data_IF_014877690004
#
_entry.id   IF_014877690004
#
_cell.length_a   1.000
_cell.length_b   1.000
_cell.length_c   1.000
_cell.angle_alpha   90.00
_cell.angle_beta   90.00
_cell.angle_gamma   90.00
#
_symmetry.space_group_name_H-M   'P 1'
#
loop_
_entity.id
_entity.type
_entity.pdbx_description
1 polymer ?
#
# COMPACT_ATOMS: atom_id res chain seq x y z
N UNK A 1 -10.97 32.83 22.37
CA UNK A 1 -12.58 32.67 22.35
C UNK A 1 -13.19 31.40 21.32
N UNK A 2 -13.17 30.20 21.64
CA UNK A 2 -12.98 29.60 20.65
C UNK A 2 -14.83 29.27 19.84
N UNK A 3 -14.74 30.06 18.65
CA UNK A 3 -16.13 30.46 18.58
C UNK A 3 -16.99 29.23 17.93
N UNK A 4 -16.50 27.39 18.31
CA UNK A 4 -17.61 26.43 18.17
C UNK A 4 -17.20 25.65 19.32
N UNK A 5 -17.96 24.98 19.61
CA UNK A 5 -18.07 23.68 21.40
C UNK A 5 -17.15 22.47 20.31
N UNK A 6 -16.33 22.03 21.18
CA UNK A 6 -15.45 21.08 21.40
C UNK A 6 -16.44 19.59 20.69
N UNK A 7 -17.95 19.67 21.17
CA UNK A 7 -18.48 18.01 20.56
C UNK A 7 -19.35 18.87 19.33
N UNK A 8 -19.16 20.37 18.84
CA UNK A 8 -19.52 20.88 17.48
C UNK A 8 -18.54 20.62 16.49
N UNK A 9 -17.48 20.41 17.05
CA UNK A 9 -16.00 20.07 16.35
C UNK A 9 -15.90 18.80 15.95
N UNK A 10 -15.75 18.19 16.75
CA UNK A 10 -16.11 16.30 16.56
C UNK A 10 -16.93 15.63 15.46
N UNK A 11 -18.05 16.84 15.63
CA UNK A 11 -19.42 16.23 14.89
C UNK A 11 -18.77 17.14 13.39
N UNK A 12 -18.50 17.95 13.01
CA UNK A 12 -17.86 18.29 11.81
C UNK A 12 -16.78 17.84 11.53
N UNK A 13 -15.51 17.32 12.40
CA UNK A 13 -14.65 16.47 11.69
C UNK A 13 -14.99 14.92 10.99
N UNK A 14 -16.33 14.44 12.21
CA UNK A 14 -16.88 13.12 12.01
C UNK A 14 -18.31 13.43 10.53
N UNK A 15 -18.98 14.39 10.31
CA UNK A 15 -19.59 14.58 9.58
C UNK A 15 -18.81 14.69 7.92
N UNK A 16 -17.37 15.55 8.02
CA UNK A 16 -16.60 15.84 6.67
C UNK A 16 -15.43 14.96 6.19
N UNK A 17 -15.15 14.05 7.18
CA UNK A 17 -14.63 12.56 6.43
C UNK A 17 -15.54 11.85 5.87
N UNK A 18 -16.68 11.80 6.48
CA UNK A 18 -17.56 10.64 5.92
C UNK A 18 -18.24 11.65 4.58
N UNK A 19 -18.47 12.57 4.00
CA UNK A 19 -18.26 12.79 2.86
C UNK A 19 -17.71 13.00 1.52
N UNK A 20 -16.17 13.04 2.55
CA UNK A 20 -14.84 12.52 1.51
C UNK A 20 -14.92 11.27 1.47
N UNK A 21 -15.28 10.51 2.14
CA UNK A 21 -15.12 8.75 2.43
C UNK A 21 -16.33 8.51 1.07
N UNK A 22 -17.22 8.97 1.13
CA UNK A 22 -18.45 8.57 -0.21
C UNK A 22 -18.02 9.30 -1.07
N UNK A 23 -17.18 10.62 -1.59
CA UNK A 23 -16.83 10.90 -2.73
C UNK A 23 -15.81 10.50 -3.17
N UNK A 24 -15.15 9.79 -2.58
CA UNK A 24 -13.76 9.07 -2.94
C UNK A 24 -14.60 7.71 -3.31
N UNK A 25 -15.41 7.02 -3.00
CA UNK A 25 -16.47 5.92 -2.90
C UNK A 25 -16.78 6.01 -4.57
N UNK A 26 -17.28 7.21 -4.79
CA UNK A 26 -18.32 7.16 -5.76
C UNK A 26 -17.63 7.26 -6.84
N UNK A 27 -16.20 8.09 -6.88
CA UNK A 27 -14.87 8.18 -7.71
C UNK A 27 -13.99 6.90 -8.46
N UNK A 28 -13.89 6.07 -7.01
CA UNK A 28 -13.34 4.52 -7.50
C UNK A 28 -14.89 3.96 -8.06
N UNK A 29 -16.07 4.05 -7.69
CA UNK A 29 -16.76 2.93 -8.18
C UNK A 29 -17.11 3.21 -9.95
N UNK A 30 -16.76 4.59 -10.19
CA UNK A 30 -17.33 5.18 -11.50
C UNK A 30 -19.00 5.33 -11.43
N UNK A 31 -19.96 5.39 -10.06
CA UNK A 31 -20.91 5.54 -9.54
C UNK A 31 -21.66 7.02 -9.94
N UNK A 32 -22.62 6.82 -11.08
CA UNK A 32 -23.35 8.81 -11.53
C UNK A 32 -24.47 8.47 -11.62
N UNK A 33 -25.15 9.48 -10.23
CA UNK A 33 -26.95 9.38 -10.17
C UNK A 33 -26.71 10.89 -10.65
N UNK A 34 -27.09 10.75 -12.28
CA UNK A 34 -27.78 11.64 -12.85
C UNK A 34 -27.15 12.66 -13.06
N UNK A 35 -26.85 14.04 -12.49
CA UNK A 35 -25.68 15.06 -12.58
C UNK A 35 -24.84 15.39 -11.51
N UNK A 36 -24.79 14.11 -10.39
CA UNK A 36 -23.95 13.86 -9.70
C UNK A 36 -22.94 12.66 -9.66
N UNK A 37 -21.90 13.31 -10.77
CA UNK A 37 -20.58 12.10 -10.92
C UNK A 37 -19.57 12.25 -9.52
N UNK A 38 -18.82 10.96 -9.75
CA UNK A 38 -17.79 10.52 -8.65
C UNK A 38 -16.39 12.09 -8.52
N UNK A 39 -16.31 12.43 -9.50
CA UNK A 39 -15.34 13.73 -9.89
C UNK A 39 -16.24 14.56 -9.04
N UNK A 40 -17.76 15.12 -9.21
CA UNK A 40 -17.97 16.41 -8.54
C UNK A 40 -17.98 15.95 -7.18
N UNK A 41 -18.52 14.94 -6.78
CA UNK A 41 -18.80 14.61 -5.48
C UNK A 41 -17.48 14.73 -4.70
N UNK A 42 -16.70 13.67 -5.27
CA UNK A 42 -15.14 13.94 -4.40
C UNK A 42 -14.36 15.26 -4.26
N UNK A 43 -14.80 15.99 -5.77
CA UNK A 43 -14.64 17.79 -5.54
C UNK A 43 -14.85 18.65 -3.99
N UNK A 44 -16.78 18.27 -4.06
CA UNK A 44 -17.22 18.80 -2.75
C UNK A 44 -16.88 17.73 -1.73
N UNK A 45 -16.34 16.96 -1.50
CA UNK A 45 -15.96 15.94 -0.04
C UNK A 45 -14.35 17.02 0.35
N UNK A 46 -13.53 17.12 -0.67
CA UNK A 46 -12.36 17.64 -0.44
C UNK A 46 -12.17 19.06 -0.05
N UNK A 47 -13.49 19.83 -0.42
CA UNK A 47 -13.58 21.74 -0.67
C UNK A 47 -13.99 21.31 0.88
N UNK A 48 -15.10 20.37 1.44
CA UNK A 48 -15.38 20.43 2.49
C UNK A 48 -14.55 19.67 3.75
N UNK A 49 -13.40 18.85 3.43
CA UNK A 49 -12.31 19.22 4.41
C UNK A 49 -11.52 20.24 4.24
N UNK A 50 -11.19 20.99 3.25
CA UNK A 50 -10.44 21.89 3.35
C UNK A 50 -10.93 23.08 4.34
N UNK A 51 -12.21 23.04 4.11
CA UNK A 51 -12.75 24.26 5.40
C UNK A 51 -12.28 23.63 7.01
N UNK A 52 -12.81 22.63 6.98
CA UNK A 52 -13.24 21.72 8.48
C UNK A 52 -11.39 22.01 8.98
N UNK A 53 -10.41 21.75 8.26
CA UNK A 53 -8.79 22.21 8.34
C UNK A 53 -8.99 23.31 9.12
N UNK A 54 -9.31 24.59 7.71
CA UNK A 54 -8.87 25.68 7.87
C UNK A 54 -9.78 25.83 9.58
N UNK A 55 -10.92 26.05 9.99
CA UNK A 55 -11.54 25.90 11.29
C UNK A 55 -10.60 25.22 12.22
N UNK A 56 -9.93 24.07 12.35
CA UNK A 56 -9.27 23.02 13.69
C UNK A 56 -8.19 24.24 13.59
N UNK A 57 -7.37 25.03 12.41
CA UNK A 57 -6.37 26.09 13.51
C UNK A 57 -6.75 27.27 13.88
N UNK A 58 -8.27 27.50 14.37
CA UNK A 58 -8.46 28.32 15.72
C UNK A 58 -8.48 27.20 16.55
N UNK A 59 -8.85 26.52 16.36
CA UNK A 59 -8.99 25.07 18.14
C UNK A 59 -8.45 25.76 19.20
N UNK A 60 -8.42 25.71 20.13
CA UNK A 60 -6.97 26.10 21.03
C UNK A 60 -6.70 24.65 21.91
N UNK A 61 -5.60 24.81 22.01
CA UNK A 61 -4.73 23.26 22.19
C UNK A 61 -5.40 23.42 23.42
N UNK A 62 -5.70 21.91 23.55
CA UNK A 62 -5.69 21.40 25.21
C UNK A 62 -5.05 21.24 25.82
N UNK A 63 -5.42 21.60 26.90
CA UNK A 63 -4.48 21.67 28.18
C UNK A 63 -4.81 20.40 28.71
N UNK A 64 -3.00 19.61 28.91
CA UNK A 64 -2.53 18.34 28.89
C UNK A 64 -3.13 18.21 30.66
N UNK A 65 -3.86 17.24 30.98
CA UNK A 65 -4.12 16.50 32.64
C UNK A 65 -3.01 16.94 33.11
N UNK A 66 -2.73 17.84 34.22
CA UNK A 66 -1.20 17.95 35.12
C UNK A 66 -1.00 16.55 36.17
N UNK A 67 -0.50 15.26 35.36
CA UNK A 67 -0.82 14.04 36.01
C UNK A 67 0.33 14.11 37.25
N UNK A 68 1.35 15.20 37.44
CA UNK A 68 2.01 15.17 38.76
C UNK A 68 0.92 15.68 39.98
N UNK A 69 -0.18 15.61 39.65
CA UNK A 69 -0.84 16.27 40.98
C UNK A 69 -1.63 14.85 41.09
N UNK A 70 -1.50 13.37 40.58
CA UNK A 70 -2.06 12.36 41.62
C UNK A 70 -0.64 11.33 41.32
N UNK A 71 0.45 11.72 40.26
CA UNK A 71 1.68 10.60 40.71
C UNK A 71 2.70 11.15 40.60
N UNK A 72 2.95 12.27 42.60
CA UNK A 72 4.22 12.77 42.76
C UNK A 72 5.49 11.76 42.65
N UNK A 73 5.31 11.24 42.79
CA UNK A 73 6.24 10.36 42.00
C UNK A 73 7.24 10.29 40.62
N UNK A 74 6.65 10.95 39.65
CA UNK A 74 7.07 10.98 38.33
C UNK A 74 7.56 12.43 37.97
N UNK A 75 7.53 13.01 39.20
CA UNK A 75 7.46 15.07 39.52
C UNK A 75 9.42 14.94 39.76
N UNK A 76 10.19 14.29 39.91
CA UNK A 76 11.60 13.77 40.43
C UNK A 76 12.39 13.33 40.06
N UNK A 77 12.39 12.47 38.62
CA UNK A 77 12.88 12.14 37.91
C UNK A 77 14.59 11.16 38.39
N UNK A 78 14.54 10.87 39.49
CA UNK A 78 15.85 10.61 40.01
C UNK A 78 15.80 9.01 40.57
N UNK A 79 16.00 8.13 39.23
CA UNK A 79 16.84 6.64 39.46
C UNK A 79 17.38 6.63 40.60
N UNK A 80 17.41 5.72 41.74
CA UNK A 80 18.32 5.30 42.90
C UNK A 80 19.70 4.73 42.29
N UNK A 81 20.71 5.40 42.43
CA UNK A 81 21.97 4.63 42.15
C UNK A 81 22.28 3.60 43.39
N UNK A 82 22.75 2.86 42.96
CA UNK A 82 22.96 1.07 44.25
C UNK A 82 24.65 1.85 44.42
N UNK A 83 24.65 1.97 45.71
CA UNK A 83 26.37 2.01 45.91
C UNK A 83 26.65 0.51 46.49
N UNK A 84 27.84 -0.14 45.98
CA UNK A 84 28.68 -1.37 46.56
C UNK A 84 29.64 -0.89 48.12
N UNK A 85 29.32 -1.75 48.47
CA UNK A 85 29.77 -2.43 49.59
C UNK A 85 30.02 -3.96 49.73
N UNK A 86 31.34 -3.60 49.38
CA UNK A 86 32.67 -5.26 49.82
C UNK A 86 32.38 -5.91 50.48
N UNK A 87 32.17 -6.69 51.36
CA UNK A 87 32.24 -7.47 52.04
C UNK A 87 32.89 -8.74 51.95
N UNK A 88 33.70 -9.17 52.73
CA UNK A 88 34.73 -10.51 52.40
C UNK A 88 33.95 -12.29 52.67
N UNK A 89 35.06 -12.81 51.89
CA UNK A 89 33.90 -14.52 51.99
C UNK A 89 34.30 -15.28 52.61
N UNK A 90 34.08 -15.60 53.70
CA UNK A 90 34.28 -16.47 54.89
C UNK A 90 33.18 -16.50 56.13
N UNK A 91 31.97 -15.72 55.73
CA UNK A 91 30.75 -16.24 56.78
C UNK A 91 29.70 -15.85 55.57
N UNK A 92 29.47 -15.89 54.20
CA UNK A 92 28.89 -15.94 53.56
C UNK A 92 27.90 -17.20 53.56
N UNK A 93 28.81 -18.37 53.67
CA UNK A 93 27.75 -19.59 53.53
C UNK A 93 26.88 -19.81 54.94
N UNK A 94 27.39 -19.71 55.92
CA UNK A 94 26.79 -19.42 57.16
C UNK A 94 25.51 -19.21 57.28
N UNK A 95 25.73 -17.51 57.11
CA UNK A 95 24.95 -16.50 57.45
C UNK A 95 23.92 -16.20 56.19
N UNK A 96 24.22 -16.73 55.17
CA UNK A 96 23.07 -17.30 53.60
C UNK A 96 22.44 -18.06 54.04
N UNK A 97 22.26 -19.50 54.41
CA UNK A 97 21.73 -20.53 55.32
C UNK A 97 20.90 -20.01 56.31
N UNK A 98 21.47 -19.38 57.48
CA UNK A 98 20.88 -18.80 58.49
C UNK A 98 19.79 -17.64 58.31
N UNK A 99 20.00 -16.79 57.12
CA UNK A 99 19.64 -15.85 56.57
C UNK A 99 18.26 -16.08 55.68
N UNK A 100 18.50 -17.59 54.84
CA UNK A 100 17.65 -17.52 54.14
C UNK A 100 16.77 -19.07 55.09
N UNK A 101 16.74 -19.76 56.01
CA UNK A 101 16.14 -19.98 57.07
C UNK A 101 15.34 -19.02 57.69
N UNK A 102 15.71 -18.04 58.38
CA UNK A 102 15.34 -16.78 59.05
C UNK A 102 14.05 -16.17 58.04
N UNK A 103 14.65 -16.24 56.68
CA UNK A 103 13.88 -15.22 56.03
C UNK A 103 12.50 -16.90 55.69
N UNK A 104 12.81 -17.70 55.40
CA UNK A 104 11.80 -19.01 55.26
C UNK A 104 10.99 -18.89 56.52
N UNK A 105 11.59 -18.58 57.50
CA UNK A 105 10.52 -18.77 59.32
C UNK A 105 10.57 -17.48 59.47
N UNK A 106 10.86 -16.49 58.50
CA UNK A 106 10.15 -15.17 58.88
C UNK A 106 9.25 -14.26 58.21
N UNK A 107 9.29 -15.02 56.76
CA UNK A 107 8.58 -15.00 55.62
C UNK A 107 7.98 -15.88 55.88
N UNK A 108 6.74 -16.27 56.91
CA UNK A 108 6.08 -17.69 56.64
C UNK A 108 5.71 -17.84 55.45
N UNK A 109 6.19 -18.60 54.91
CA UNK A 109 5.79 -19.66 53.44
C UNK A 109 4.46 -19.72 53.92
N UNK A 110 3.41 -19.33 53.86
CA UNK A 110 2.17 -19.53 54.22
C UNK A 110 1.54 -20.16 52.73
N UNK A 111 0.99 -21.21 52.81
CA UNK A 111 0.40 -22.04 51.86
C UNK A 111 -0.28 -21.23 50.73
N UNK A 112 -0.51 -20.02 51.12
CA UNK A 112 -0.82 -19.04 50.33
C UNK A 112 0.24 -18.42 49.25
N UNK A 113 1.32 -17.51 50.16
CA UNK A 113 2.53 -17.35 49.14
C UNK A 113 2.88 -18.77 48.29
N UNK A 114 3.09 -19.35 48.16
CA UNK A 114 3.52 -20.64 47.81
C UNK A 114 2.56 -20.83 46.69
N UNK A 115 0.82 -21.31 47.13
CA UNK A 115 0.18 -20.75 45.93
C UNK A 115 -0.24 -19.88 44.70
N UNK A 116 -0.01 -18.67 45.26
CA UNK A 116 0.17 -17.56 44.50
C UNK A 116 1.55 -17.17 43.42
N UNK A 117 2.65 -18.20 44.00
CA UNK A 117 3.63 -18.41 43.07
C UNK A 117 3.35 -19.40 41.99
N UNK A 118 2.71 -20.30 42.16
CA UNK A 118 2.09 -21.44 41.07
C UNK A 118 1.01 -20.77 40.61
N UNK A 119 0.26 -20.05 40.84
CA UNK A 119 -0.42 -19.59 39.93
C UNK A 119 0.05 -18.13 38.87
N UNK A 120 1.49 -17.69 39.26
CA UNK A 120 1.71 -16.57 38.56
C UNK A 120 2.47 -17.34 37.37
N UNK A 121 3.25 -18.79 38.11
CA UNK A 121 3.78 -19.85 37.08
C UNK A 121 3.26 -19.91 35.99
N UNK A 122 1.67 -20.73 35.96
CA UNK A 122 0.88 -21.05 35.22
C UNK A 122 0.21 -19.83 34.73
N UNK A 123 -0.02 -18.81 35.43
CA UNK A 123 -0.21 -17.44 34.71
C UNK A 123 0.80 -17.06 33.38
N UNK A 124 1.64 -17.11 33.95
CA UNK A 124 2.70 -16.83 33.13
C UNK A 124 3.09 -18.04 31.86
N UNK A 125 2.92 -19.33 32.02
CA UNK A 125 3.07 -20.14 31.09
C UNK A 125 1.67 -20.02 29.79
N UNK A 126 0.54 -19.84 30.56
CA UNK A 126 -0.50 -19.39 29.63
C UNK A 126 -0.47 -18.29 28.97
N UNK A 127 0.42 -17.07 29.38
CA UNK A 127 0.72 -16.05 28.15
C UNK A 127 1.98 -16.03 27.55
N UNK A 128 2.77 -17.44 27.69
CA UNK A 128 3.78 -17.85 26.75
C UNK A 128 3.01 -18.62 25.25
N UNK A 129 2.15 -19.34 25.92
CA UNK A 129 1.34 -20.26 24.87
C UNK A 129 0.64 -19.47 24.46
N UNK A 130 -0.11 -18.02 24.99
CA UNK A 130 -0.51 -17.13 24.11
C UNK A 130 -0.11 -16.63 22.97
N UNK A 131 1.56 -16.36 23.27
CA UNK A 131 2.63 -15.28 22.04
C UNK A 131 2.74 -16.42 21.16
N UNK A 132 2.70 -17.65 21.16
CA UNK A 132 3.50 -18.89 19.89
C UNK A 132 2.24 -18.63 18.77
N UNK A 133 0.55 -18.20 19.25
CA UNK A 133 -0.24 -18.07 18.01
C UNK A 133 0.33 -17.07 17.31
N UNK A 134 0.49 -16.00 18.09
CA UNK A 134 1.02 -14.89 17.60
C UNK A 134 1.98 -14.04 16.62
N UNK A 135 3.10 -15.25 17.16
CA UNK A 135 4.70 -15.04 16.46
C UNK A 135 3.86 -15.76 14.75
N UNK A 136 3.18 -17.14 14.86
CA UNK A 136 2.81 -17.65 13.07
C UNK A 136 1.65 -17.04 12.60
N UNK A 137 0.89 -15.81 13.17
CA UNK A 137 0.07 -14.75 12.94
C UNK A 137 1.18 -13.54 12.08
N UNK A 138 2.27 -13.10 12.57
CA UNK A 138 2.97 -12.47 12.41
C UNK A 138 3.74 -12.62 11.07
N UNK A 139 4.53 -13.96 10.93
CA UNK A 139 4.99 -14.51 10.20
C UNK A 139 3.93 -14.35 8.36
N UNK A 140 2.00 -15.26 8.62
CA UNK A 140 1.50 -14.61 7.65
C UNK A 140 1.00 -13.84 7.75
N UNK A 141 0.90 -12.53 8.07
CA UNK A 141 0.73 -11.04 7.38
C UNK A 141 2.06 -10.57 7.09
N UNK A 142 3.25 -10.97 7.21
CA UNK A 142 4.41 -10.50 6.23
C UNK A 142 4.33 -11.45 4.90
N UNK A 143 4.19 -12.42 5.10
CA UNK A 143 3.98 -13.21 4.11
C UNK A 143 3.03 -12.84 3.00
N UNK A 144 1.82 -12.71 3.54
CA UNK A 144 0.44 -11.94 2.42
C UNK A 144 0.77 -10.41 2.08
N UNK A 145 1.57 -9.70 2.91
CA UNK A 145 2.05 -8.72 2.70
C UNK A 145 3.18 -8.88 1.03
N UNK A 146 4.11 -9.47 1.30
CA UNK A 146 5.28 -10.18 0.39
C UNK A 146 4.52 -10.62 -0.82
N UNK A 147 3.31 -11.60 -0.44
CA UNK A 147 2.40 -11.90 -2.10
C UNK A 147 1.85 -10.76 -2.48
N UNK A 148 1.36 -9.56 -1.70
CA UNK A 148 1.05 -8.79 -2.40
C UNK A 148 1.40 -7.84 -3.16
N UNK A 149 2.86 -7.65 -2.56
CA UNK A 149 4.13 -6.89 -3.52
C UNK A 149 3.82 -7.72 -4.69
N UNK A 150 4.40 -8.33 -4.97
CA UNK A 150 4.67 -9.42 -5.74
C UNK A 150 3.33 -9.77 -6.98
N UNK A 151 2.28 -9.68 -6.52
CA UNK A 151 1.51 -9.77 -7.44
C UNK A 151 0.75 -8.26 -8.20
N UNK A 152 1.29 -7.33 -7.48
CA UNK A 152 1.19 -5.56 -7.55
C UNK A 152 2.49 -5.64 -8.82
N UNK A 153 3.49 -6.13 -8.70
CA UNK A 153 5.13 -6.20 -9.78
C UNK A 153 4.22 -6.87 -10.75
N UNK A 154 3.13 -8.37 -10.83
CA UNK A 154 2.89 -9.10 -11.73
C UNK A 154 1.97 -8.49 -12.56
N UNK A 155 0.99 -7.54 -11.91
CA UNK A 155 -0.16 -6.54 -12.30
C UNK A 155 0.48 -5.63 -13.24
N UNK A 156 1.40 -4.72 -12.92
CA UNK A 156 2.06 -3.72 -13.55
C UNK A 156 3.01 -4.38 -15.11
N UNK A 157 3.88 -5.95 -14.77
CA UNK A 157 4.01 -6.08 -15.71
C UNK A 157 2.98 -7.03 -16.91
N UNK A 158 1.73 -7.01 -16.39
CA UNK A 158 0.92 -7.41 -17.32
C UNK A 158 -0.02 -6.33 -17.74
N UNK A 159 0.30 -4.80 -17.53
CA UNK A 159 -0.33 -3.70 -17.84
C UNK A 159 1.15 -3.26 -19.29
N UNK A 160 2.15 -3.57 -18.68
CA UNK A 160 3.32 -3.37 -19.86
C UNK A 160 3.11 -3.85 -21.04
N UNK A 161 2.53 -5.44 -20.89
CA UNK A 161 2.73 -6.40 -21.90
C UNK A 161 1.55 -6.00 -22.54
N UNK A 162 0.43 -5.20 -21.91
CA UNK A 162 -0.69 -5.25 -22.77
C UNK A 162 -0.54 -4.21 -23.93
N UNK A 163 -0.01 -2.71 -23.17
CA UNK A 163 0.71 -1.94 -23.95
C UNK A 163 1.51 -2.32 -25.19
N UNK A 164 2.32 -3.19 -24.75
CA UNK A 164 3.08 -3.56 -25.96
C UNK A 164 2.56 -4.27 -26.88
N UNK A 165 1.75 -5.12 -26.53
CA UNK A 165 0.62 -6.09 -27.24
C UNK A 165 -0.25 -5.18 -28.56
N UNK A 166 -1.38 -3.89 -27.77
CA UNK A 166 -1.60 -3.11 -28.53
C UNK A 166 -1.01 -2.39 -29.37
N UNK A 167 0.23 -1.89 -28.93
CA UNK A 167 1.36 -0.91 -29.87
C UNK A 167 2.04 -1.84 -30.95
N UNK A 168 2.03 -3.24 -31.10
CA UNK A 168 2.61 -4.56 -31.87
C UNK A 168 1.26 -4.74 -32.96
N UNK A 169 0.14 -4.68 -32.14
CA UNK A 169 -1.04 -4.93 -33.59
C UNK A 169 -1.32 -3.99 -33.87
N UNK A 170 -1.17 -2.29 -33.38
CA UNK A 170 -1.37 -0.92 -34.14
C UNK A 170 0.01 -1.04 -35.45
N UNK A 171 1.58 -1.42 -34.72
CA UNK A 171 2.53 -1.87 -36.14
C UNK A 171 1.86 -2.99 -37.09
N UNK A 172 1.37 -3.70 -36.87
CA UNK A 172 1.02 -4.97 -37.59
C UNK A 172 -0.04 -4.36 -38.55
N UNK A 173 -0.98 -3.97 -38.11
CA UNK A 173 -2.08 -2.96 -39.33
C UNK A 173 -1.76 -1.50 -39.92
N UNK A 174 -0.56 -0.84 -39.67
CA UNK A 174 -0.16 -0.11 -40.49
C UNK A 174 0.98 -0.61 -41.15
N UNK A 175 1.94 -1.94 -41.30
CA UNK A 175 2.64 -2.69 -42.15
C UNK A 175 1.70 -3.42 -43.69
N UNK A 176 0.52 -4.11 -42.50
CA UNK A 176 -0.49 -4.51 -43.32
C UNK A 176 -1.58 -3.27 -44.59
N UNK A 177 -1.40 -2.16 -44.56
CA UNK A 177 -1.98 -1.08 -45.09
C UNK A 177 -0.55 -0.96 -45.99
N UNK A 178 0.54 -0.63 -45.54
CA UNK A 178 1.55 -0.57 -46.37
C UNK A 178 1.45 -1.54 -47.42
N UNK A 179 1.55 -2.73 -47.35
CA UNK A 179 1.66 -3.84 -47.99
C UNK A 179 0.37 -4.04 -48.92
N UNK A 180 -0.27 -3.47 -48.39
CA UNK A 180 -1.32 -3.67 -49.49
C UNK A 180 -1.46 -2.25 -50.25
N UNK A 181 -1.43 -0.75 -50.06
CA UNK A 181 -0.90 0.62 -50.83
C UNK A 181 0.15 0.20 -51.78
N UNK A 182 0.88 -1.11 -51.41
CA UNK A 182 2.39 -1.22 -52.46
C UNK A 182 2.11 -2.30 -53.63
N UNK A 183 1.20 -2.93 -53.06
CA UNK A 183 0.56 -4.17 -54.15
C UNK A 183 -0.53 -3.55 -55.19
N UNK A 184 -0.85 -2.32 -54.55
CA UNK A 184 -1.99 -2.19 -55.73
C UNK A 184 -0.83 -0.51 -56.58
N UNK A 185 0.02 -0.27 -56.25
CA UNK A 185 1.11 0.58 -56.76
C UNK A 185 1.63 -0.79 -58.00
N UNK A 186 2.24 -1.80 -57.34
CA UNK A 186 2.79 -2.64 -57.90
C UNK A 186 1.99 -3.26 -59.55
N UNK A 187 0.71 -3.33 -59.29
CA UNK A 187 -0.52 -3.91 -60.08
C UNK A 187 -0.64 -2.76 -60.88
N UNK A 188 -0.65 -1.52 -60.71
CA UNK A 188 -0.59 -0.43 -61.82
C UNK A 188 1.15 -0.45 -62.77
N UNK A 189 1.73 -0.49 -62.65
CA UNK A 189 3.26 -0.17 -62.86
C UNK A 189 3.12 -2.20 -63.55
N UNK A 190 2.69 -2.71 -63.39
CA UNK A 190 2.38 -4.40 -64.24
C UNK A 190 1.69 -4.20 -65.08
N UNK A 191 0.70 -3.62 -64.84
CA UNK A 191 -0.44 -2.77 -66.01
C UNK A 191 0.72 -1.80 -66.93
N UNK A 192 0.94 -0.86 -66.33
CA UNK A 192 1.87 -0.28 -67.50
C UNK A 192 2.90 -0.65 -68.22
N UNK A 193 3.67 -1.26 -67.58
CA UNK A 193 4.35 -2.91 -68.18
C UNK A 193 4.05 -3.15 -69.37
N UNK A 194 3.02 -4.17 -69.03
CA UNK A 194 1.89 -4.71 -69.83
C UNK A 194 1.45 -4.05 -71.14
N UNK A 195 0.80 -2.82 -70.94
CA UNK A 195 0.83 -1.83 -72.03
C UNK A 195 2.05 -1.70 -73.32
N UNK A 196 3.29 -1.24 -72.69
CA UNK A 196 4.23 -0.94 -73.16
C UNK A 196 4.56 -1.98 -74.15
N UNK A 197 5.30 -3.25 -73.39
CA UNK A 197 4.94 -4.32 -74.08
C UNK A 197 4.39 -4.49 -75.34
N UNK A 198 2.89 -4.60 -75.06
CA UNK A 198 2.05 -4.81 -76.26
C UNK A 198 2.37 -3.87 -76.93
N UNK A 199 2.17 -2.31 -76.98
CA UNK A 199 2.89 -1.71 -77.95
C UNK A 199 3.84 -1.62 -78.64
N UNK A 200 4.91 -1.99 -77.98
CA UNK A 200 6.02 -2.28 -78.58
C UNK A 200 5.89 -3.69 -79.80
N UNK A 201 5.55 -4.76 -78.97
CA UNK A 201 5.16 -5.46 -80.07
C UNK A 201 4.22 -5.37 -81.32
N UNK A 202 3.30 -4.14 -81.09
CA UNK A 202 2.79 -3.93 -82.30
C UNK A 202 3.01 -3.15 -83.08
N UNK A 203 3.85 -2.49 -82.79
CA UNK A 203 5.34 -1.77 -83.81
C UNK A 203 5.91 -2.54 -84.36
N UNK A 204 6.70 -3.34 -83.21
CA UNK A 204 7.39 -4.52 -84.16
C UNK A 204 6.92 -5.25 -85.08
N UNK A 205 5.31 -5.87 -85.00
CA UNK A 205 4.87 -6.49 -85.57
C UNK A 205 4.43 -5.55 -86.99
N UNK A 206 4.22 -4.35 -87.19
CA UNK A 206 3.92 -3.40 -87.85
C UNK A 206 5.07 -3.07 -88.86
N UNK A 207 6.25 -3.21 -88.23
CA UNK A 207 7.63 -3.02 -88.92
C UNK A 207 7.96 -4.19 -89.83
N UNK A 208 7.70 -5.41 -89.17
CA UNK A 208 7.55 -6.40 -89.92
C UNK A 208 6.50 -7.02 -90.98
N UNK A 209 5.00 -6.36 -90.78
CA UNK A 209 4.86 -6.67 -92.37
C UNK A 209 5.16 -5.55 -93.12
N UNK A 210 5.27 -4.39 -92.76
CA UNK A 210 5.83 -3.37 -93.49
C UNK A 210 7.44 -3.81 -94.34
N UNK A 211 7.66 -4.70 -94.00
CA UNK A 211 9.15 -5.24 -94.62
C UNK A 211 9.01 -6.30 -95.27
N UNK A 212 8.25 -7.11 -95.07
CA UNK A 212 7.63 -8.34 -95.30
C UNK A 212 6.75 -8.21 -97.13
N UNK A 213 5.96 -7.07 -96.99
CA UNK A 213 5.38 -6.46 -98.32
C UNK A 213 6.18 -5.68 -99.14
N UNK A 214 7.39 -5.30 -98.78
CA UNK A 214 8.15 -4.57 -99.67
C UNK A 214 9.46 -5.34 -100.59
N UNK A 215 9.04 -6.97 -100.38
CA UNK A 215 10.03 -7.53 -101.12
C UNK A 215 8.60 -8.46 -102.25
#
# INVERSE_FOLDING_TARGET
MALLSKKAMNFAYGMGAAVVIVGALFKITHFEIGPLTGTLMLSIGLLTEALIFALSAFEPVDEELDWTLVYPELANGQARKKADKVETPSDAQGLLSQKLDVMLKEAKIDGELMSSLGNSIKNFESAAKGIAPTVDSIASTKKYSEELSMAAAQMESLNSLYKVQLESAARNADANKEIADNASKLKEQMQSMTANIASLNNVYGGMLSAMSNKG
#
